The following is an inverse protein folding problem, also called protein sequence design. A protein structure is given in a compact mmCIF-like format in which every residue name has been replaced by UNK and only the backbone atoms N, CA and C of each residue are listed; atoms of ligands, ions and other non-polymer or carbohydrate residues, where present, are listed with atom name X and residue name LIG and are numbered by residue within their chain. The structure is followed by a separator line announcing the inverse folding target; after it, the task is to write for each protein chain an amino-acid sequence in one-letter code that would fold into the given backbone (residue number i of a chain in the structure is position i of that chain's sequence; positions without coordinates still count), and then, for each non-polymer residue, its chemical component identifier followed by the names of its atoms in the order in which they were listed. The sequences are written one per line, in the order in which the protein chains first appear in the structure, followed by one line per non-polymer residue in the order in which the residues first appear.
data_IF_054926689012
#
_entry.id   IF_054926689012
#
_cell.length_a   1.000
_cell.length_b   1.000
_cell.length_c   1.000
_cell.angle_alpha   90.00
_cell.angle_beta   90.00
_cell.angle_gamma   90.00
#
_symmetry.space_group_name_H-M   'P 1'
#
loop_
_entity.id
_entity.type
_entity.pdbx_description
1 polymer ?
#
# COMPACT_ATOMS: atom_id res chain seq x y z
N UNK A 1 -48.35 -0.21 4.18
CA UNK A 1 -46.97 -1.24 4.00
C UNK A 1 -46.87 -1.30 2.07
N UNK A 2 -46.27 -0.74 1.97
CA UNK A 2 -45.87 -0.55 0.56
C UNK A 2 -44.51 -1.04 0.12
N UNK A 3 -44.54 -2.25 -0.85
CA UNK A 3 -43.95 -2.82 -1.69
C UNK A 3 -42.04 -2.68 -1.22
N UNK A 4 -41.61 -3.38 -0.70
CA UNK A 4 -40.11 -3.90 -0.70
C UNK A 4 -40.26 -4.43 -2.91
N UNK A 5 -39.50 -3.27 -3.34
CA UNK A 5 -38.69 -3.35 -4.56
C UNK A 5 -37.28 -4.27 -4.07
N UNK A 6 -37.64 -5.75 -5.07
CA UNK A 6 -36.63 -6.38 -5.38
C UNK A 6 -35.81 -5.56 -6.71
N UNK A 7 -34.29 -5.15 -6.59
CA UNK A 7 -33.97 -5.39 -7.81
C UNK A 7 -32.68 -5.88 -7.03
N UNK A 8 -31.86 -6.64 -7.81
CA UNK A 8 -31.97 -7.19 -8.94
C UNK A 8 -30.71 -8.14 -9.59
N UNK A 9 -30.88 -9.09 -9.42
CA UNK A 9 -29.95 -10.38 -9.36
C UNK A 9 -29.01 -9.89 -10.89
N UNK A 10 -28.20 -9.68 -11.24
CA UNK A 10 -27.39 -9.30 -12.35
C UNK A 10 -26.15 -10.44 -12.39
N UNK A 11 -26.52 -11.51 -13.00
CA UNK A 11 -25.72 -12.52 -13.47
C UNK A 11 -24.98 -12.03 -14.42
N UNK A 12 -23.60 -12.05 -13.76
CA UNK A 12 -22.72 -11.12 -14.42
C UNK A 12 -21.68 -12.84 -15.22
N UNK A 13 -22.34 -13.23 -16.42
CA UNK A 13 -21.33 -14.57 -16.84
C UNK A 13 -19.75 -13.79 -17.17
N UNK A 14 -19.67 -14.37 -16.51
CA UNK A 14 -17.62 -14.02 -17.04
C UNK A 14 -17.45 -15.40 -17.74
N UNK A 15 -17.55 -14.52 -18.88
CA UNK A 15 -16.60 -15.31 -20.44
C UNK A 15 -15.24 -14.79 -19.83
N UNK A 16 -14.70 -15.95 -20.23
CA UNK A 16 -12.89 -15.84 -20.33
C UNK A 16 -12.09 -15.03 -20.66
N UNK A 17 -11.48 -14.20 -19.98
CA UNK A 17 -10.30 -13.68 -20.30
C UNK A 17 -9.98 -12.85 -21.60
N UNK A 18 -10.40 -10.95 -21.19
CA UNK A 18 -10.17 -10.14 -22.02
C UNK A 18 -10.42 -8.55 -20.98
N UNK A 19 -10.28 -9.01 -19.21
CA UNK A 19 -10.32 -7.76 -18.71
C UNK A 19 -9.00 -8.14 -17.75
N UNK A 20 -7.73 -7.90 -17.89
CA UNK A 20 -6.73 -7.76 -16.63
C UNK A 20 -6.81 -6.17 -16.46
N UNK A 21 -7.20 -6.30 -15.05
CA UNK A 21 -6.95 -5.00 -14.73
C UNK A 21 -5.63 -4.44 -15.10
N UNK A 22 -5.97 -2.77 -15.44
CA UNK A 22 -4.13 -2.50 -15.61
C UNK A 22 -3.41 -2.79 -14.40
N UNK A 23 -2.12 -3.32 -14.32
CA UNK A 23 -1.31 -3.50 -12.74
C UNK A 23 -1.06 -1.78 -11.96
N UNK A 24 -1.56 -1.64 -11.01
CA UNK A 24 -1.23 -0.27 -10.67
C UNK A 24 -0.25 -0.01 -10.39
N UNK A 25 0.23 1.10 -10.68
CA UNK A 25 1.90 1.54 -10.78
C UNK A 25 2.01 2.74 -9.73
N UNK A 26 3.52 2.01 -8.48
CA UNK A 26 3.63 3.24 -7.80
C UNK A 26 4.19 4.51 -8.88
N UNK A 27 4.13 5.56 -8.46
CA UNK A 27 4.58 6.27 -8.94
C UNK A 27 5.08 7.58 -8.49
N UNK A 28 5.19 7.05 -6.67
CA UNK A 28 6.17 7.78 -5.54
C UNK A 28 6.27 7.31 -4.74
N UNK A 29 7.19 8.06 -4.08
CA UNK A 29 7.35 7.65 -2.20
C UNK A 29 7.76 9.27 -2.03
N UNK A 30 6.75 9.65 -0.80
CA UNK A 30 7.30 10.64 -0.15
C UNK A 30 7.57 10.24 1.55
N UNK A 31 8.86 10.77 2.17
CA UNK A 31 9.29 10.84 3.09
C UNK A 31 7.81 12.46 3.86
N UNK A 32 7.51 11.60 5.10
CA UNK A 32 7.00 12.90 5.99
C UNK A 32 8.08 12.18 7.24
N UNK A 33 7.65 13.55 8.56
CA UNK A 33 7.95 13.07 9.81
C UNK A 33 7.17 11.85 10.60
N UNK A 34 8.11 10.47 10.81
CA UNK A 34 7.45 9.69 11.28
C UNK A 34 6.51 8.82 10.31
N UNK A 35 6.21 9.15 8.88
CA UNK A 35 5.43 8.22 7.68
C UNK A 35 6.07 8.56 6.76
N UNK A 36 5.52 7.36 5.99
CA UNK A 36 6.20 7.44 4.57
C UNK A 36 4.88 7.23 4.09
N UNK A 37 5.20 7.94 2.54
CA UNK A 37 3.32 8.33 1.57
C UNK A 37 4.20 7.55 0.56
N UNK A 38 3.14 6.54 0.21
CA UNK A 38 3.39 5.79 -1.57
C UNK A 38 1.92 6.10 -2.21
N UNK A 39 2.47 6.83 -3.54
CA UNK A 39 1.38 7.36 -4.25
C UNK A 39 1.29 6.20 -5.18
N UNK A 40 0.03 5.82 -5.66
CA UNK A 40 -0.31 4.94 -6.44
C UNK A 40 -1.23 5.84 -7.74
N UNK A 41 -1.38 5.36 -8.83
CA UNK A 41 -2.74 5.40 -10.24
C UNK A 41 -3.96 5.07 -9.77
N UNK A 42 -3.51 3.91 -8.77
CA UNK A 42 -5.05 3.17 -8.12
C UNK A 42 -4.94 2.32 -7.03
N UNK A 43 -6.48 2.12 -6.20
CA UNK A 43 -6.14 1.39 -4.94
C UNK A 43 -5.32 0.10 -5.10
N UNK A 44 -4.05 -0.07 -4.56
CA UNK A 44 -3.37 -1.67 -4.82
C UNK A 44 -4.24 -2.62 -3.81
N UNK A 45 -4.05 -3.93 -4.35
CA UNK A 45 -4.03 -4.67 -2.93
C UNK A 45 -2.67 -4.89 -2.56
N UNK A 46 -3.01 -4.61 -1.06
CA UNK A 46 -1.85 -4.51 -0.15
C UNK A 46 -2.28 -6.02 1.14
N UNK A 47 -1.03 -6.10 1.19
CA UNK A 47 -0.75 -7.08 2.45
C UNK A 47 0.13 -6.88 3.24
N UNK A 48 0.34 -6.40 4.68
CA UNK A 48 1.27 -6.04 5.74
C UNK A 48 1.26 -7.11 7.13
N UNK A 49 2.50 -6.98 7.09
CA UNK A 49 2.94 -7.60 7.90
C UNK A 49 4.20 -7.00 9.15
N UNK A 50 4.12 -7.34 10.34
CA UNK A 50 5.37 -6.39 11.40
C UNK A 50 6.21 -7.99 11.77
N UNK A 51 7.16 -8.04 11.10
CA UNK A 51 8.26 -8.83 11.61
C UNK A 51 9.56 -8.39 12.18
N UNK A 52 9.84 -9.22 13.32
CA UNK A 52 10.85 -8.84 14.05
C UNK A 52 11.11 -7.57 14.41
N UNK A 53 9.90 -6.81 14.65
CA UNK A 53 10.15 -4.97 14.75
C UNK A 53 10.06 -4.49 14.09
N UNK A 54 10.24 -4.82 12.32
CA UNK A 54 10.39 -4.30 11.05
C UNK A 54 8.62 -4.41 10.56
N UNK A 55 8.47 -3.24 9.72
CA UNK A 55 7.43 -3.63 8.94
C UNK A 55 7.42 -3.95 7.40
N UNK A 56 6.70 -4.81 6.79
CA UNK A 56 6.88 -5.35 5.52
C UNK A 56 5.28 -4.94 5.27
N UNK A 57 5.25 -4.41 3.90
CA UNK A 57 3.91 -4.03 2.87
C UNK A 57 4.21 -4.47 1.63
N UNK A 58 3.40 -5.57 1.32
CA UNK A 58 3.82 -5.93 -0.23
C UNK A 58 2.32 -5.35 -0.83
N UNK A 59 2.55 -4.66 -2.20
CA UNK A 59 1.52 -4.19 -3.31
C UNK A 59 1.31 -4.94 -4.10
N UNK A 60 0.60 -5.72 -4.99
CA UNK A 60 0.10 -5.95 -6.05
C UNK A 60 0.19 -4.76 -7.09
N UNK A 61 1.17 -4.37 -7.01
CA UNK A 61 1.76 -3.25 -8.26
C UNK A 61 2.71 -3.27 -8.83
N UNK A 62 3.43 -2.70 -10.01
CA UNK A 62 4.61 -2.27 -10.55
C UNK A 62 5.17 -1.19 -10.55
N UNK A 63 6.83 -0.84 -10.49
CA UNK A 63 6.89 0.19 -10.07
C UNK A 63 8.60 -0.31 -10.26
N UNK A 64 9.40 0.87 -9.63
CA UNK A 64 11.12 0.62 -9.78
C UNK A 64 11.17 0.64 -8.30
N UNK A 65 12.54 -0.03 -8.00
CA UNK A 65 13.10 -0.56 -6.87
C UNK A 65 13.68 1.59 -6.38
N UNK A 66 13.34 1.90 -4.87
CA UNK A 66 13.53 2.71 -4.72
C UNK A 66 14.19 2.45 -3.08
N UNK A 67 14.71 3.58 -2.64
CA UNK A 67 15.48 3.26 -1.12
C UNK A 67 15.51 5.22 -0.64
N UNK A 68 15.79 4.86 0.86
CA UNK A 68 16.26 6.08 1.18
C UNK A 68 15.60 6.10 3.23
N UNK A 69 15.88 7.19 3.92
CA UNK A 69 15.93 7.10 4.95
C UNK A 69 14.83 8.09 5.60
N UNK A 70 13.77 7.69 6.82
CA UNK A 70 13.21 9.08 7.24
C UNK A 70 13.44 8.67 9.18
N UNK A 71 13.34 9.74 9.23
CA UNK A 71 13.26 10.69 10.83
C UNK A 71 11.77 10.05 11.60
N UNK A 72 12.75 8.83 12.85
CA UNK A 72 11.27 9.05 13.81
C UNK A 72 11.56 9.19 14.81
N UNK A 73 11.12 9.99 15.66
CA UNK A 73 11.98 10.28 16.91
C UNK A 73 13.18 10.79 16.79
N UNK A 74 13.61 11.40 15.80
CA UNK A 74 15.49 11.52 15.76
C UNK A 74 16.30 10.03 15.19
N UNK A 75 15.78 9.21 15.21
CA UNK A 75 16.38 7.95 14.74
C UNK A 75 15.97 7.64 13.22
N UNK A 76 16.61 7.10 12.94
CA UNK A 76 17.11 6.95 11.25
C UNK A 76 15.75 5.09 11.29
N UNK A 77 15.02 5.57 10.13
CA UNK A 77 14.65 4.78 9.71
C UNK A 77 14.59 4.11 8.50
N UNK A 78 15.33 3.02 7.54
CA UNK A 78 15.54 2.93 6.39
C UNK A 78 14.39 2.00 5.73
N UNK A 79 14.16 2.72 4.49
CA UNK A 79 13.54 2.26 3.98
C UNK A 79 13.67 1.89 2.66
N UNK A 80 12.72 0.61 1.97
CA UNK A 80 13.29 0.12 0.90
C UNK A 80 11.92 -0.35 0.23
N UNK A 81 11.92 -0.20 -1.22
CA UNK A 81 11.06 -0.52 -1.90
C UNK A 81 11.73 -1.70 -3.35
N UNK A 82 11.59 -2.76 -3.04
CA UNK A 82 11.99 -4.18 -4.08
C UNK A 82 11.02 -4.42 -4.86
N UNK A 83 11.37 -4.85 -5.94
CA UNK A 83 10.60 -5.96 -6.87
C UNK A 83 10.48 -7.64 -5.94
N UNK A 84 9.01 -8.17 -6.00
CA UNK A 84 9.28 -9.47 -5.89
C UNK A 84 8.35 -9.70 -6.72
N UNK A 85 8.19 -11.26 -6.82
CA UNK A 85 6.87 -12.40 -7.73
C UNK A 85 5.76 -11.90 -7.78
N UNK A 86 5.27 -10.88 -6.79
CA UNK A 86 3.83 -10.67 -5.69
C UNK A 86 4.18 -8.90 -6.63
N UNK A 87 5.00 -8.21 -6.80
CA UNK A 87 4.78 -7.12 -7.01
C UNK A 87 5.89 -6.34 -6.31
N UNK A 88 5.47 -5.18 -5.45
CA UNK A 88 6.23 -4.46 -4.84
C UNK A 88 6.59 -4.82 -3.67
N UNK A 89 7.53 -4.95 -2.76
CA UNK A 89 7.76 -5.12 -1.42
C UNK A 89 8.27 -3.52 -0.91
N UNK A 90 7.55 -3.27 0.27
CA UNK A 90 8.29 -1.89 0.77
C UNK A 90 8.85 -2.64 2.55
N UNK A 91 9.71 -2.28 2.62
CA UNK A 91 10.55 -2.94 4.14
C UNK A 91 10.87 -1.43 4.75
N UNK A 92 10.07 -1.69 5.88
CA UNK A 92 10.80 -0.66 7.10
C UNK A 92 11.99 -1.13 8.25
N UNK A 93 12.51 -0.80 8.45
CA UNK A 93 13.63 -1.22 9.77
C UNK A 93 14.55 0.12 10.21
N UNK A 94 14.03 -0.36 11.26
CA UNK A 94 15.08 0.89 12.24
C UNK A 94 15.73 0.04 13.31
N UNK A 95 16.77 1.08 14.48
CA UNK A 95 17.38 -0.34 15.15
C UNK A 95 16.29 -0.41 16.40
N UNK A 96 15.70 -0.18 16.48
CA UNK A 96 14.15 -0.41 17.49
C UNK A 96 12.73 -1.04 16.67
N UNK A 97 11.85 -1.78 17.43
CA UNK A 97 11.44 -1.98 17.15
C UNK A 97 10.28 -1.22 16.91
N UNK A 98 9.43 -1.29 15.72
CA UNK A 98 8.42 -0.51 15.20
C UNK A 98 7.11 -0.99 14.83
N UNK A 99 6.19 -0.24 15.18
CA UNK A 99 4.57 -0.58 14.75
C UNK A 99 4.02 0.36 13.88
N UNK A 100 4.18 -0.44 12.77
CA UNK A 100 3.38 0.36 12.08
C UNK A 100 1.85 0.24 11.36
N UNK A 101 1.21 1.44 11.29
CA UNK A 101 -0.27 1.60 11.15
C UNK A 101 -0.90 2.32 9.76
N UNK A 102 -1.22 1.36 9.01
CA UNK A 102 -1.49 2.54 7.51
C UNK A 102 -2.95 2.69 7.21
N UNK A 103 -3.37 3.59 6.12
CA UNK A 103 -4.05 3.94 5.75
C UNK A 103 -4.43 4.52 4.17
N UNK A 104 -5.18 3.92 3.15
CA UNK A 104 -5.40 4.22 1.94
C UNK A 104 -6.53 4.72 1.60
N UNK A 105 -6.25 5.90 0.71
CA UNK A 105 -7.56 7.20 0.41
C UNK A 105 -7.24 7.88 -0.78
N UNK A 106 -8.42 8.02 -1.67
CA UNK A 106 -8.18 8.66 -2.85
C UNK A 106 -7.96 10.03 -2.69
N UNK A 107 -6.67 10.92 -3.09
CA UNK A 107 -6.69 12.09 -3.32
C UNK A 107 -6.24 12.95 -4.81
N UNK A 108 -6.97 13.49 -5.16
CA UNK A 108 -6.10 14.20 -6.62
C UNK A 108 -6.35 12.94 -8.10
N UNK A 109 -7.41 12.41 -7.96
CA UNK A 109 -7.48 10.94 -8.82
C UNK A 109 -6.20 10.00 -8.60
N UNK A 110 -5.56 10.13 -7.37
CA UNK A 110 -4.64 9.38 -7.31
C UNK A 110 -4.83 8.77 -6.50
N UNK A 111 -4.57 7.25 -5.55
CA UNK A 111 -4.36 7.06 -4.59
C UNK A 111 -3.40 6.81 -3.57
N UNK A 112 -3.51 7.88 -2.45
CA UNK A 112 -2.06 7.83 -1.55
C UNK A 112 -2.51 6.47 -0.23
N UNK A 113 -1.51 5.94 0.10
CA UNK A 113 -1.25 5.29 0.78
C UNK A 113 -0.16 5.64 1.83
N UNK A 114 -0.72 6.04 3.12
CA UNK A 114 -0.05 6.48 4.10
C UNK A 114 0.40 5.48 5.28
N UNK A 115 1.73 5.19 5.32
CA UNK A 115 2.56 4.61 6.54
C UNK A 115 2.87 5.16 7.71
N UNK A 116 2.12 5.01 8.65
CA UNK A 116 2.50 5.49 10.02
C UNK A 116 3.49 4.78 10.82
N UNK A 117 4.76 5.44 11.45
CA UNK A 117 5.59 4.32 12.40
C UNK A 117 5.40 4.95 13.40
N UNK A 118 5.47 3.87 14.74
CA UNK A 118 5.66 4.33 15.83
C UNK A 118 6.79 3.44 16.39
N UNK A 119 7.37 3.76 17.88
CA UNK A 119 8.23 3.24 18.62
C UNK A 119 7.33 1.99 19.62
N UNK A 120 8.05 1.17 19.10
CA UNK A 120 6.99 0.33 19.93
C UNK A 120 7.14 0.33 21.37
#
# INVERSE_FOLDING_TARGET
MGSLAIFGMMVGLMIGRLTTPEPNVLQRIEVSEGALVAWFDSEPKLHGEVIDGSVALLFEAEGRSQNGQLKLNGKDVNWRVRLSDKGLLLTLVAARPLRGEWAGGEVDDRWRLEVRLQEQ
#
